data_IF_533471126286
#
_entry.id   IF_533471126286
#
_cell.length_a   1.000
_cell.length_b   1.000
_cell.length_c   1.000
_cell.angle_alpha   90.00
_cell.angle_beta   90.00
_cell.angle_gamma   90.00
#
_symmetry.space_group_name_H-M   'P 1'
#
loop_
_entity.id
_entity.type
_entity.pdbx_description
1 polymer ?
#
# COMPACT_ATOMS: atom_id res chain seq x y z
N UNK A 1 16.75 13.02 25.77
CA UNK A 1 15.71 12.79 24.41
C UNK A 1 16.16 11.36 24.45
N UNK A 2 15.13 10.77 24.62
CA UNK A 2 14.93 9.02 24.50
C UNK A 2 14.39 8.75 22.97
N UNK A 3 14.55 7.36 22.78
CA UNK A 3 14.80 6.92 21.20
C UNK A 3 12.85 7.31 20.76
N UNK A 4 12.33 7.26 21.56
CA UNK A 4 10.70 7.17 20.89
C UNK A 4 10.19 8.46 20.20
N UNK A 5 10.62 9.65 20.74
CA UNK A 5 10.88 10.87 20.17
C UNK A 5 11.84 11.10 18.64
N UNK A 6 12.46 9.93 19.18
CA UNK A 6 13.31 10.16 17.21
C UNK A 6 12.60 9.18 16.04
N UNK A 7 11.76 8.09 16.80
CA UNK A 7 10.87 7.47 15.99
C UNK A 7 9.62 7.75 15.66
N UNK A 8 9.10 9.02 16.13
CA UNK A 8 7.87 9.67 15.76
C UNK A 8 8.29 10.91 15.08
N UNK A 9 9.55 11.25 15.11
CA UNK A 9 10.18 12.57 14.28
C UNK A 9 10.37 12.13 12.86
N UNK A 10 10.96 10.95 12.68
CA UNK A 10 11.06 9.90 11.82
C UNK A 10 9.55 9.57 10.89
N UNK A 11 8.47 8.91 11.35
CA UNK A 11 7.14 8.94 11.01
C UNK A 11 6.48 10.12 10.24
N UNK A 12 6.81 11.36 11.12
CA UNK A 12 6.30 12.57 11.10
C UNK A 12 6.76 13.86 10.21
N UNK A 13 7.90 13.07 9.60
CA UNK A 13 8.78 13.54 8.82
C UNK A 13 8.93 13.20 7.27
N UNK A 14 7.69 12.33 6.56
CA UNK A 14 7.56 12.29 5.31
C UNK A 14 7.26 13.37 4.32
N UNK A 15 8.32 14.15 3.82
CA UNK A 15 8.21 15.19 3.19
C UNK A 15 6.45 15.40 2.45
N UNK A 16 5.08 16.09 2.57
CA UNK A 16 3.78 16.00 1.91
C UNK A 16 4.35 16.45 -0.23
N UNK A 17 5.15 17.13 -0.33
CA UNK A 17 5.97 17.39 -1.62
C UNK A 17 6.24 15.65 -2.23
N UNK A 18 6.73 14.59 -1.39
CA UNK A 18 7.25 13.81 -1.51
C UNK A 18 5.78 12.27 -1.97
N UNK A 19 5.04 12.73 -0.84
CA UNK A 19 3.62 11.63 -1.13
C UNK A 19 3.12 12.26 -2.33
N UNK A 20 2.89 13.27 -2.83
CA UNK A 20 2.15 14.14 -4.19
C UNK A 20 3.07 13.56 -4.86
N UNK A 21 4.21 13.77 -5.26
CA UNK A 21 5.07 12.91 -6.35
C UNK A 21 4.95 11.58 -6.71
N UNK A 22 4.82 10.51 -5.39
CA UNK A 22 4.88 9.22 -5.74
C UNK A 22 3.03 9.01 -5.86
N UNK A 23 2.11 9.56 -5.65
CA UNK A 23 0.81 9.51 -5.88
C UNK A 23 0.76 9.91 -7.43
N UNK A 24 1.11 10.80 -8.02
CA UNK A 24 1.25 11.17 -9.37
C UNK A 24 1.94 9.73 -9.87
N UNK A 25 3.00 8.98 -9.33
CA UNK A 25 3.48 8.41 -9.94
C UNK A 25 2.64 6.75 -10.25
N UNK A 26 2.27 6.55 -9.24
CA UNK A 26 1.08 5.96 -9.25
C UNK A 26 -0.46 6.01 -9.69
N UNK A 27 -0.58 7.16 -10.18
CA UNK A 27 -1.51 7.21 -11.19
C UNK A 27 -1.36 6.72 -12.51
N UNK A 28 0.12 7.20 -13.00
CA UNK A 28 1.01 6.72 -14.12
C UNK A 28 1.10 5.26 -14.47
N UNK A 29 1.37 4.79 -13.04
CA UNK A 29 1.12 3.51 -13.46
C UNK A 29 0.15 2.38 -13.50
N UNK A 30 -1.26 3.00 -12.45
CA UNK A 30 -2.48 2.12 -13.31
C UNK A 30 -3.08 2.96 -14.81
N UNK A 31 -2.18 3.87 -15.18
CA UNK A 31 -2.67 3.60 -16.89
C UNK A 31 -1.36 2.60 -17.51
N UNK A 32 -0.83 2.45 -16.89
CA UNK A 32 0.62 1.35 -17.49
C UNK A 32 -0.06 -0.01 -17.87
N UNK A 33 0.47 -0.86 -19.06
CA UNK A 33 -0.13 -2.26 -19.25
C UNK A 33 0.74 -2.84 -18.09
N UNK A 34 1.92 -3.04 -17.12
CA UNK A 34 2.20 -3.80 -16.06
C UNK A 34 0.98 -3.74 -15.35
N UNK A 35 0.12 -2.89 -14.87
CA UNK A 35 -1.07 -2.62 -14.01
C UNK A 35 -1.99 -3.47 -14.46
N UNK A 36 -2.36 -3.06 -15.65
CA UNK A 36 -3.20 -4.47 -16.25
C UNK A 36 -3.32 -5.48 -16.47
N UNK A 37 -1.94 -5.76 -16.59
CA UNK A 37 -1.87 -7.13 -16.45
C UNK A 37 -2.01 -7.46 -14.56
N UNK A 38 -1.40 -7.02 -13.87
CA UNK A 38 -1.57 -7.07 -12.64
C UNK A 38 -2.78 -7.28 -12.24
N UNK A 39 -3.92 -6.55 -12.41
CA UNK A 39 -5.08 -6.53 -11.95
C UNK A 39 -6.19 -7.40 -12.96
N UNK A 40 -5.75 -7.95 -14.04
CA UNK A 40 -6.30 -8.79 -14.64
C UNK A 40 -6.34 -10.26 -14.51
N UNK A 41 -4.75 -10.37 -13.74
CA UNK A 41 -5.25 -11.41 -12.80
C UNK A 41 -6.43 -11.75 -11.93
N UNK A 42 -6.57 -11.15 -11.26
CA UNK A 42 -8.14 -10.60 -10.47
C UNK A 42 -7.86 -11.49 -9.02
N UNK A 43 -7.08 -11.40 -8.69
CA UNK A 43 -6.25 -12.26 -7.38
C UNK A 43 -5.76 -11.23 -6.13
N UNK A 44 -6.57 -11.14 -4.83
CA UNK A 44 -6.22 -10.10 -3.62
C UNK A 44 -4.75 -10.51 -3.55
N UNK A 45 -3.36 -9.69 -3.24
CA UNK A 45 -2.14 -10.15 -2.91
C UNK A 45 -2.82 -10.35 -1.20
N UNK A 46 -3.32 -10.29 -0.73
CA UNK A 46 -3.53 -10.02 1.09
C UNK A 46 -4.26 -11.39 1.44
N UNK A 47 -5.33 -11.71 0.93
CA UNK A 47 -6.70 -12.55 0.75
C UNK A 47 -6.26 -14.21 -0.46
N UNK A 48 -6.10 -13.61 -0.91
CA UNK A 48 -5.62 -15.13 -1.94
C UNK A 48 -6.84 -15.10 -3.08
N UNK A 49 -7.75 -14.60 -2.80
CA UNK A 49 -9.01 -14.47 -3.21
C UNK A 49 -9.37 -13.43 -4.65
N UNK A 50 -10.20 -14.53 -5.26
CA UNK A 50 -10.62 -13.55 -6.78
C UNK A 50 -11.58 -12.77 -7.00
N UNK A 51 -11.70 -12.33 -7.34
CA UNK A 51 -12.51 -10.80 -7.49
C UNK A 51 -12.55 -10.34 -8.92
N UNK A 52 -14.32 -9.79 -8.82
CA UNK A 52 -14.30 -9.03 -10.14
C UNK A 52 -13.37 -7.58 -10.05
N UNK A 53 -12.77 -7.13 -11.48
CA UNK A 53 -12.04 -6.17 -11.53
C UNK A 53 -12.48 -4.41 -10.81
N UNK A 54 -13.69 -4.73 -10.51
CA UNK A 54 -14.37 -3.29 -9.80
C UNK A 54 -14.36 -3.67 -8.33
N UNK A 55 -14.37 -4.74 -7.77
CA UNK A 55 -13.95 -4.68 -6.37
C UNK A 55 -12.22 -4.99 -5.85
N UNK A 56 -10.97 -4.90 -7.16
CA UNK A 56 -9.66 -4.58 -6.83
C UNK A 56 -9.21 -3.29 -7.28
N UNK A 57 -8.13 -2.98 -6.68
CA UNK A 57 -7.57 -1.80 -5.68
C UNK A 57 -5.55 -1.95 -6.02
N UNK A 58 -5.46 -0.79 -5.94
CA UNK A 58 -3.73 -0.40 -6.03
C UNK A 58 -3.48 -0.52 -4.49
N UNK A 59 -2.78 -1.13 -3.77
CA UNK A 59 -2.44 -0.75 -2.77
C UNK A 59 -1.07 -0.92 -2.21
N UNK A 60 -0.03 0.12 -1.70
CA UNK A 60 1.47 0.36 -1.31
C UNK A 60 1.57 -0.78 -0.06
N UNK A 61 2.40 -1.84 -0.38
CA UNK A 61 2.47 -2.47 1.00
C UNK A 61 3.42 -1.48 2.02
N UNK A 62 4.17 -0.65 1.47
CA UNK A 62 4.48 0.40 2.49
C UNK A 62 3.81 1.81 2.28
N UNK A 63 2.59 2.00 3.02
CA UNK A 63 1.90 3.58 2.45
C UNK A 63 2.76 4.74 2.21
N UNK A 64 2.62 5.54 1.37
CA UNK A 64 3.02 6.38 1.12
C UNK A 64 3.30 8.13 2.30
N UNK A 65 2.22 7.00 3.54
CA UNK A 65 2.29 8.31 4.51
C UNK A 65 3.53 8.05 5.65
N UNK A 66 4.15 6.72 5.05
CA UNK A 66 4.87 6.14 5.84
C UNK A 66 6.46 6.16 5.13
N UNK A 67 6.65 6.63 3.95
CA UNK A 67 7.85 6.84 3.56
C UNK A 67 7.64 5.75 2.14
N UNK A 68 6.61 5.07 1.76
CA UNK A 68 6.43 4.56 0.88
C UNK A 68 6.62 4.58 -0.42
N UNK A 69 6.76 4.02 -1.74
CA UNK A 69 7.25 4.85 -3.15
C UNK A 69 6.33 3.67 -4.02
N UNK A 70 6.02 4.77 -5.47
CA UNK A 70 5.07 3.74 -6.18
C UNK A 70 6.06 3.11 -7.30
N UNK A 71 6.78 2.12 -7.03
CA UNK A 71 7.15 0.91 -7.58
C UNK A 71 6.75 -0.46 -7.72
N UNK A 72 7.00 -1.03 -8.72
CA UNK A 72 6.69 -2.21 -9.14
C UNK A 72 6.46 -3.68 -7.97
N UNK A 73 7.77 -3.14 -6.65
CA UNK A 73 7.81 -4.08 -5.48
C UNK A 73 7.14 -3.41 -4.53
N UNK A 74 6.50 -2.39 -4.37
CA UNK A 74 5.64 -1.95 -3.60
C UNK A 74 4.15 -1.52 -3.80
N UNK A 75 4.10 -2.38 -4.93
CA UNK A 75 2.72 -2.09 -5.50
C UNK A 75 2.33 -3.65 -5.68
N UNK A 76 0.83 -3.34 -5.13
CA UNK A 76 0.40 -4.80 -5.48
C UNK A 76 -1.64 -4.58 -5.44
N UNK A 77 -2.23 -5.70 -5.88
CA UNK A 77 -3.21 -5.97 -6.16
C UNK A 77 -4.21 -6.10 -4.64
N UNK A 78 -5.19 -5.53 -4.75
CA UNK A 78 -5.36 -5.68 -3.10
C UNK A 78 -7.24 -5.65 -3.69
N UNK A 79 -8.27 -6.79 -2.86
CA UNK A 79 -9.69 -6.18 -3.10
C UNK A 79 -9.75 -5.28 -1.61
N UNK A 80 -10.66 -4.02 -2.29
CA UNK A 80 -11.12 -2.78 -1.64
C UNK A 80 -11.30 -3.58 0.07
N UNK A 81 -11.92 -4.79 0.54
CA UNK A 81 -11.93 -5.13 1.88
C UNK A 81 -10.54 -5.22 2.81
N UNK A 82 -9.59 -5.35 2.09
CA UNK A 82 -8.36 -5.50 2.26
C UNK A 82 -7.73 -4.37 2.57
N UNK A 83 -8.20 -3.78 1.46
CA UNK A 83 -6.47 -2.35 1.36
C UNK A 83 -7.49 -1.53 2.65
N UNK A 84 -9.28 -1.81 2.83
CA UNK A 84 -9.69 -0.54 4.01
C UNK A 84 -9.42 -1.12 4.96
N UNK A 85 -8.91 -2.32 5.28
CA UNK A 85 -9.08 -2.99 6.53
C UNK A 85 -7.61 -2.48 7.02
N UNK A 86 -6.47 -2.78 6.23
CA UNK A 86 -4.84 -2.09 6.37
C UNK A 86 -5.03 -0.87 6.44
N UNK A 87 -5.86 -0.07 5.88
CA UNK A 87 -5.72 1.57 5.50
C UNK A 87 -4.13 1.88 5.33
N UNK A 88 -3.23 2.37 6.86
CA UNK A 88 -1.92 2.82 6.63
C UNK A 88 -1.08 1.59 7.31
N UNK A 89 -1.40 0.64 7.56
CA UNK A 89 -0.25 -0.26 8.31
C UNK A 89 0.60 -0.54 7.27
N UNK A 90 1.52 -1.32 7.38
CA UNK A 90 2.33 -1.88 6.73
C UNK A 90 1.47 -3.26 7.21
N UNK A 91 2.50 -3.92 5.75
CA UNK A 91 2.09 -5.94 5.78
C UNK A 91 2.74 -6.18 7.00
N UNK A 92 3.98 -6.01 7.27
CA UNK A 92 4.38 -6.54 9.03
C UNK A 92 3.52 -5.87 10.21
N UNK A 93 2.83 -5.13 9.85
CA UNK A 93 2.03 -4.27 11.00
C UNK A 93 0.87 -5.07 10.93
N UNK A 94 0.15 -5.47 9.86
CA UNK A 94 -1.07 -6.23 9.96
C UNK A 94 -1.39 -7.42 10.06
N UNK A 95 -0.24 -8.09 9.93
CA UNK A 95 0.05 -9.86 10.28
C UNK A 95 -0.17 -9.88 12.13
N UNK A 96 0.50 -8.19 12.06
CA UNK A 96 0.97 -8.81 13.88
C UNK A 96 -0.36 -8.41 14.34
N UNK A 97 -1.24 -7.71 13.89
CA UNK A 97 -2.65 -7.54 14.32
C UNK A 97 -3.56 -8.98 14.12
N UNK A 98 -3.49 -9.53 12.97
CA UNK A 98 -3.75 -10.85 13.18
C UNK A 98 -3.78 -11.68 13.75
N UNK A 99 -2.57 -11.75 14.38
CA UNK A 99 -2.08 -12.66 15.37
C UNK A 99 -2.67 -12.53 16.92
N UNK A 100 -2.82 -10.95 17.18
CA UNK A 100 -3.72 -10.93 18.48
C UNK A 100 -4.63 -11.04 19.02
N UNK A 101 -5.57 -11.74 17.71
CA UNK A 101 -7.21 -12.04 17.85
C UNK A 101 -6.60 -14.15 18.60
#
# INVERSE_FOLDING_TARGET
MNDENVIYQYIETVDPAQIKRQRSKAREMRASSWWKQQIGKGVCYHCEEKFARENLTMDHLIPLSRGGLSNKKNIVVSCKQCNSHKKNLTVAELRLSSIKD
#
